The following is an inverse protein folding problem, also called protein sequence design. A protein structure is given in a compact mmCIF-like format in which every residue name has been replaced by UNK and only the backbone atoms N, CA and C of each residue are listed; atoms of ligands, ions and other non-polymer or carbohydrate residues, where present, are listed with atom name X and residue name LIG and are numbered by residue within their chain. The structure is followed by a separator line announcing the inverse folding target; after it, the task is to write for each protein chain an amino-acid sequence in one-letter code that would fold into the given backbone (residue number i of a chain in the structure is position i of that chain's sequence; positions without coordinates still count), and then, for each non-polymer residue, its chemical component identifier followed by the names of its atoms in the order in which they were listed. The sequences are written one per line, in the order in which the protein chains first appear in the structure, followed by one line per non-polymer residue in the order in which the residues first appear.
data_IF_273086783395
#
_entry.id   IF_273086783395
#
_cell.length_a   1.000
_cell.length_b   1.000
_cell.length_c   1.000
_cell.angle_alpha   90.00
_cell.angle_beta   90.00
_cell.angle_gamma   90.00
#
_symmetry.space_group_name_H-M   'P 1'
#
loop_
_entity.id
_entity.type
_entity.pdbx_description
1 polymer ?
#
# COMPACT_ATOMS: atom_id res chain seq x y z
N UNK A 1 -19.57 -6.18 9.97
CA UNK A 1 -19.21 -4.82 10.87
C UNK A 1 -19.14 -3.63 10.20
N UNK A 2 -19.50 -3.55 9.26
CA UNK A 2 -19.81 -2.54 8.06
C UNK A 2 -21.29 -2.48 7.78
N UNK A 3 -22.08 -1.89 8.25
CA UNK A 3 -23.16 -1.58 8.10
C UNK A 3 -24.08 -0.81 9.18
N UNK A 4 -24.58 0.34 8.55
CA UNK A 4 -25.18 1.92 9.65
C UNK A 4 -24.15 2.72 9.36
N UNK A 5 -24.24 3.88 8.68
CA UNK A 5 -23.96 4.86 8.55
C UNK A 5 -25.18 5.19 7.49
N UNK A 6 -25.72 5.13 7.84
CA UNK A 6 -27.19 5.93 6.81
C UNK A 6 -27.23 7.45 6.77
N UNK A 7 -27.69 7.94 5.93
CA UNK A 7 -27.32 9.56 5.88
C UNK A 7 -28.70 10.19 6.37
N UNK A 8 -28.37 11.26 7.56
CA UNK A 8 -29.69 11.95 8.12
C UNK A 8 -29.43 12.13 9.64
N UNK A 9 -29.23 13.33 9.88
CA UNK A 9 -29.81 13.98 10.70
C UNK A 9 -28.89 14.98 10.78
N UNK A 10 -29.49 16.30 10.72
CA UNK A 10 -29.33 17.79 11.02
C UNK A 10 -28.94 18.34 12.64
N UNK A 11 -28.34 17.58 13.32
CA UNK A 11 -27.54 18.46 14.33
C UNK A 11 -26.15 18.23 14.68
N UNK A 12 -24.96 19.46 14.62
CA UNK A 12 -24.06 19.17 14.82
C UNK A 12 -23.35 18.48 16.04
N UNK A 13 -22.38 17.79 16.25
CA UNK A 13 -21.15 18.26 16.33
C UNK A 13 -19.86 16.98 16.37
N UNK A 14 -20.07 16.32 15.43
CA UNK A 14 -18.79 15.29 14.77
C UNK A 14 -18.27 15.66 13.57
N UNK A 15 -17.46 16.56 12.90
CA UNK A 15 -17.34 16.11 11.80
C UNK A 15 -16.89 14.59 11.03
N UNK A 16 -17.44 13.65 10.30
CA UNK A 16 -17.63 12.55 10.00
C UNK A 16 -16.59 11.74 10.29
N UNK A 17 -16.57 10.80 11.36
CA UNK A 17 -15.46 10.53 12.53
C UNK A 17 -14.48 9.93 11.93
N UNK A 18 -13.02 10.87 11.35
CA UNK A 18 -11.91 10.25 10.70
C UNK A 18 -11.27 9.33 11.80
N UNK A 19 -11.68 9.59 13.32
CA UNK A 19 -10.98 8.38 14.19
C UNK A 19 -11.52 6.87 14.07
N UNK A 20 -12.62 6.64 13.60
CA UNK A 20 -12.94 5.56 13.54
C UNK A 20 -12.68 4.45 12.45
N UNK A 21 -12.47 5.47 11.26
CA UNK A 21 -11.60 4.37 9.66
C UNK A 21 -10.52 4.85 10.16
N UNK A 22 -9.68 5.63 10.59
CA UNK A 22 -8.27 5.33 10.89
C UNK A 22 -7.85 4.11 11.96
N UNK A 23 -9.31 3.94 12.79
CA UNK A 23 -9.23 2.73 13.78
C UNK A 23 -9.31 1.40 13.09
N UNK A 24 -10.17 1.41 11.99
CA UNK A 24 -10.24 0.07 11.07
C UNK A 24 -8.70 -0.37 10.80
N UNK A 25 -8.35 0.82 9.98
CA UNK A 25 -6.90 0.61 9.62
C UNK A 25 -5.68 -0.22 10.61
N UNK A 26 -5.45 0.43 11.69
CA UNK A 26 -4.54 0.21 12.84
C UNK A 26 -5.01 -1.03 13.37
N UNK A 27 -6.48 -1.41 13.30
CA UNK A 27 -6.41 -2.70 13.50
C UNK A 27 -6.49 -3.83 12.45
N UNK A 28 -6.27 -3.69 11.06
CA UNK A 28 -5.76 -4.32 10.49
C UNK A 28 -4.29 -4.60 10.32
N UNK A 29 -3.59 -3.27 10.36
CA UNK A 29 -1.51 -3.55 10.75
C UNK A 29 -1.63 -4.33 12.06
N UNK A 30 -2.34 -4.39 12.82
CA UNK A 30 -2.13 -5.30 14.07
C UNK A 30 -2.53 -7.05 13.52
N UNK A 31 -3.27 -7.15 12.96
CA UNK A 31 -3.92 -7.94 12.21
C UNK A 31 -2.64 -8.67 11.43
N UNK A 32 -1.81 -8.15 10.35
CA UNK A 32 -0.69 -7.96 9.93
C UNK A 32 0.31 -8.36 10.64
N UNK A 33 0.82 -7.76 11.53
CA UNK A 33 1.72 -8.13 12.69
C UNK A 33 1.50 -9.40 13.39
N UNK A 34 0.22 -9.77 13.97
CA UNK A 34 0.45 -10.95 14.97
C UNK A 34 0.49 -12.27 13.47
N UNK A 35 -0.35 -12.14 12.35
CA UNK A 35 0.20 -13.23 10.90
C UNK A 35 1.18 -12.99 11.09
N UNK A 36 2.28 -11.69 11.03
CA UNK A 36 3.63 -12.09 10.40
C UNK A 36 4.46 -13.09 11.71
N UNK A 37 3.95 -12.61 12.66
CA UNK A 37 4.69 -13.48 14.28
C UNK A 37 4.28 -14.73 14.01
N UNK A 38 3.17 -15.63 13.78
CA UNK A 38 2.42 -16.78 13.36
C UNK A 38 3.26 -17.42 12.51
N UNK A 39 3.58 -16.52 11.23
CA UNK A 39 4.44 -16.96 10.33
C UNK A 39 6.02 -17.37 10.72
N UNK A 40 6.07 -16.49 11.62
CA UNK A 40 8.05 -16.90 11.84
C UNK A 40 7.83 -17.82 12.77
N UNK A 41 6.65 -18.06 13.62
CA UNK A 41 6.77 -20.18 14.16
C UNK A 41 6.28 -20.80 13.30
N UNK A 42 5.35 -20.85 12.45
CA UNK A 42 5.18 -21.50 11.22
C UNK A 42 6.96 -22.41 10.56
N UNK A 43 7.40 -21.08 10.15
CA UNK A 43 8.42 -21.51 9.69
C UNK A 43 10.09 -21.79 10.78
N UNK A 44 9.64 -22.23 11.71
CA UNK A 44 10.37 -22.55 12.62
C UNK A 44 11.23 -21.71 13.61
N UNK A 45 11.13 -20.32 13.73
CA UNK A 45 11.45 -19.65 14.35
C UNK A 45 11.10 -19.70 15.77
N UNK A 46 11.66 -19.19 16.89
CA UNK A 46 11.44 -19.23 18.24
C UNK A 46 10.32 -18.20 19.10
N UNK A 47 9.89 -18.34 20.09
CA UNK A 47 8.62 -17.82 20.46
C UNK A 47 9.26 -16.17 20.14
N UNK A 48 10.79 -15.75 21.03
CA UNK A 48 11.46 -14.44 20.94
C UNK A 48 11.44 -13.83 19.81
N UNK A 49 11.55 -14.76 18.80
CA UNK A 49 12.36 -14.47 17.63
C UNK A 49 10.44 -13.85 16.66
N UNK A 50 9.76 -14.93 16.97
CA UNK A 50 8.37 -14.48 16.65
C UNK A 50 7.90 -13.10 17.13
N UNK A 51 7.93 -12.91 18.05
CA UNK A 51 8.15 -11.72 19.17
C UNK A 51 8.54 -10.70 18.11
N UNK A 52 9.72 -10.46 17.96
CA UNK A 52 10.46 -9.66 17.06
C UNK A 52 9.64 -9.28 15.71
N UNK A 53 9.19 -10.70 14.89
CA UNK A 53 8.81 -10.28 13.34
C UNK A 53 7.73 -9.78 13.52
N UNK A 54 6.39 -9.83 14.44
CA UNK A 54 5.46 -9.29 14.46
C UNK A 54 5.87 -7.71 14.90
N UNK A 55 6.68 -6.94 16.22
CA UNK A 55 7.01 -5.94 16.56
C UNK A 55 7.81 -5.00 15.42
N UNK A 56 8.64 -5.81 14.79
CA UNK A 56 8.93 -5.40 13.53
C UNK A 56 8.30 -5.04 12.49
N UNK A 57 7.17 -5.85 11.87
CA UNK A 57 5.99 -5.30 11.16
C UNK A 57 4.99 -4.43 11.70
N UNK A 58 4.92 -4.40 13.09
CA UNK A 58 3.68 -3.39 13.31
C UNK A 58 4.44 -1.64 13.09
N UNK A 59 5.75 -1.66 13.33
CA UNK A 59 6.31 -0.74 13.76
C UNK A 59 7.62 -0.30 12.08
N UNK A 60 7.35 -1.45 11.31
CA UNK A 60 7.46 -0.99 10.22
C UNK A 60 7.22 0.52 9.61
N UNK A 61 8.07 1.20 9.05
CA UNK A 61 7.93 3.48 8.65
C UNK A 61 6.73 2.90 8.16
N UNK A 62 6.78 2.20 6.79
CA UNK A 62 5.68 2.29 5.49
C UNK A 62 4.02 1.28 6.04
N UNK A 63 4.48 0.12 7.15
CA UNK A 63 3.50 -0.21 8.05
C UNK A 63 2.73 0.76 8.82
N UNK A 64 3.57 1.29 9.29
CA UNK A 64 2.91 2.66 10.38
C UNK A 64 2.16 3.49 9.71
N UNK A 65 3.17 4.00 8.61
CA UNK A 65 1.55 5.13 7.56
C UNK A 65 0.71 4.57 7.34
N UNK A 66 0.75 3.32 6.60
CA UNK A 66 -0.34 3.15 6.14
C UNK A 66 -1.69 2.20 7.29
N UNK A 67 -0.83 2.10 8.40
CA UNK A 67 -1.74 2.06 9.89
C UNK A 67 -2.44 3.30 10.03
N UNK A 68 -2.80 4.38 9.43
CA UNK A 68 -3.42 5.73 10.17
C UNK A 68 -3.58 6.28 9.04
N UNK A 69 -3.23 5.18 7.22
CA UNK A 69 -4.08 5.68 6.19
C UNK A 69 -5.07 5.23 5.93
N UNK A 70 -6.84 4.95 5.69
CA UNK A 70 -7.39 4.00 5.21
C UNK A 70 -7.52 4.01 3.62
N UNK A 71 -6.19 2.55 3.63
CA UNK A 71 -5.72 2.24 2.36
C UNK A 71 -6.50 1.08 1.89
N UNK A 72 -6.34 0.08 0.70
CA UNK A 72 -6.89 -1.00 0.13
C UNK A 72 -5.56 -1.82 1.16
N UNK A 73 -4.03 -1.31 0.83
CA UNK A 73 -3.31 -2.38 0.96
C UNK A 73 -2.92 -3.21 1.94
N UNK A 74 -3.41 -2.95 3.63
CA UNK A 74 -3.38 -3.89 4.78
C UNK A 74 -4.26 -4.71 4.42
N UNK A 75 -5.54 -5.27 3.81
CA UNK A 75 -6.08 -5.70 3.39
C UNK A 75 -5.27 -7.09 2.70
N UNK A 76 -5.06 -6.10 1.47
CA UNK A 76 -4.07 -7.14 0.42
C UNK A 76 -2.96 -7.57 0.80
N UNK A 77 -2.45 -7.10 2.13
CA UNK A 77 -1.15 -7.61 2.75
C UNK A 77 -2.00 -8.97 3.72
N UNK A 78 -2.81 -8.71 4.71
CA UNK A 78 -3.48 -9.57 5.49
C UNK A 78 -3.63 -11.29 4.44
N UNK A 79 -4.20 -11.14 3.13
CA UNK A 79 -4.26 -11.68 1.74
C UNK A 79 -3.42 -12.24 1.95
N UNK A 80 -2.55 -11.87 1.20
CA UNK A 80 -0.69 -11.94 1.28
C UNK A 80 -0.38 -13.31 2.71
N UNK A 81 -0.70 -12.17 3.50
CA UNK A 81 -0.22 -13.45 5.20
C UNK A 81 -0.96 -14.96 5.22
N UNK A 82 -1.88 -14.70 5.04
CA UNK A 82 -3.31 -15.93 5.34
C UNK A 82 -2.52 -17.06 4.28
N UNK A 83 -2.36 -16.35 2.78
CA UNK A 83 -1.94 -17.90 1.67
C UNK A 83 -0.55 -18.43 2.05
N UNK A 84 0.43 -17.17 2.58
CA UNK A 84 1.67 -17.82 3.18
C UNK A 84 1.42 -18.62 4.55
N UNK A 85 0.59 -18.52 5.26
CA UNK A 85 0.61 -19.50 6.52
C UNK A 85 0.07 -20.37 6.21
N UNK A 86 -1.69 -20.45 5.13
CA UNK A 86 -2.06 -21.78 4.41
C UNK A 86 -1.00 -22.54 3.89
N UNK A 87 0.51 -22.21 3.43
CA UNK A 87 1.45 -22.79 2.67
C UNK A 87 2.20 -23.32 3.55
N UNK A 88 2.66 -22.55 4.71
CA UNK A 88 4.02 -23.05 5.89
C UNK A 88 3.86 -23.83 7.11
N UNK A 89 2.47 -23.40 7.27
CA UNK A 89 1.81 -24.47 8.60
C UNK A 89 1.76 -25.78 8.46
N UNK A 90 2.64 -26.80 8.92
CA UNK A 90 3.46 -27.95 8.28
C UNK A 90 1.56 -28.86 9.35
N UNK A 91 1.47 -28.34 11.08
CA UNK A 91 0.11 -28.79 11.47
C UNK A 91 -0.88 -28.94 10.81
N UNK A 92 -1.28 -27.98 10.04
CA UNK A 92 -2.42 -28.00 9.39
C UNK A 92 -2.97 -29.12 8.41
N UNK A 93 -4.09 -29.35 8.27
CA UNK A 93 -4.61 -30.55 7.47
C UNK A 93 -4.55 -29.64 5.96
N UNK A 94 -4.58 -30.33 5.53
CA UNK A 94 -5.14 -29.83 3.95
C UNK A 94 -6.03 -29.08 3.49
N UNK A 95 -7.33 -29.69 4.37
CA UNK A 95 -8.32 -28.36 3.91
C UNK A 95 -8.75 -27.42 5.04
N UNK A 96 -8.12 -27.36 6.05
CA UNK A 96 -7.70 -26.14 6.95
C UNK A 96 -6.44 -25.10 6.08
N UNK A 97 -5.42 -25.60 5.59
CA UNK A 97 -4.59 -24.65 4.31
C UNK A 97 -5.69 -24.56 3.35
N UNK A 98 -6.51 -24.76 2.60
CA UNK A 98 -6.62 -24.60 1.66
C UNK A 98 -7.85 -23.18 2.43
N UNK A 99 -8.77 -23.37 3.12
CA UNK A 99 -9.22 -22.33 3.61
C UNK A 99 -8.77 -20.82 3.92
N UNK A 100 -7.18 -21.27 4.66
CA UNK A 100 -6.39 -19.93 4.58
C UNK A 100 -6.29 -19.41 2.91
N UNK A 101 -5.79 -20.12 2.11
CA UNK A 101 -5.34 -19.92 1.02
C UNK A 101 -6.62 -18.91 0.21
N UNK A 102 -7.87 -19.54 0.44
CA UNK A 102 -8.99 -19.39 -0.40
C UNK A 102 -9.52 -18.10 0.50
N UNK A 103 -9.78 -18.15 1.65
CA UNK A 103 -9.85 -16.81 2.13
C UNK A 103 -8.67 -15.86 2.11
N UNK A 104 -7.20 -15.79 1.87
CA UNK A 104 -6.51 -14.87 1.94
C UNK A 104 -6.39 -14.56 0.46
N UNK A 105 -6.77 -15.02 -0.95
CA UNK A 105 -7.22 -14.68 -1.81
C UNK A 105 -8.54 -13.70 -1.88
N UNK A 106 -9.40 -14.00 -1.42
CA UNK A 106 -11.05 -13.82 -1.35
C UNK A 106 -10.16 -11.99 -1.23
N UNK A 107 -9.61 -11.95 0.38
CA UNK A 107 -9.69 -10.86 1.36
C UNK A 107 -9.09 -9.62 -0.07
N UNK A 108 -7.96 -10.15 -0.43
CA UNK A 108 -6.53 -9.23 -1.30
C UNK A 108 -7.36 -9.25 -2.39
N UNK A 109 -8.25 -9.53 -2.98
CA UNK A 109 -8.49 -9.70 -4.20
C UNK A 109 -9.95 -8.69 -4.02
N UNK A 110 -10.87 -8.41 -3.30
CA UNK A 110 -11.81 -7.85 -2.96
C UNK A 110 -11.26 -6.08 -2.30
N UNK A 111 -9.77 -6.43 -1.88
CA UNK A 111 -9.53 -5.19 -1.64
C UNK A 111 -8.53 -4.23 -2.60
N UNK A 112 -7.63 -5.21 -3.52
CA UNK A 112 -6.90 -4.68 -4.65
C UNK A 112 -6.66 -5.65 -5.77
N UNK A 113 -7.73 -6.26 -5.93
CA UNK A 113 -7.78 -7.06 -6.90
C UNK A 113 -7.39 -8.47 -7.59
N UNK A 114 -6.14 -8.31 -8.58
CA UNK A 114 -5.56 -9.44 -9.00
C UNK A 114 -4.25 -9.06 -8.60
N UNK A 115 -3.87 -8.23 -7.63
CA UNK A 115 -2.24 -8.18 -6.67
C UNK A 115 -2.29 -9.31 -5.94
N UNK A 116 -2.89 -9.56 -5.20
CA UNK A 116 -3.10 -10.48 -4.38
C UNK A 116 -2.70 -12.23 -4.97
N UNK A 117 -2.95 -12.12 -6.40
CA UNK A 117 -2.64 -13.34 -7.14
C UNK A 117 -1.22 -13.20 -7.17
N UNK A 118 -0.96 -11.80 -8.09
CA UNK A 118 0.30 -11.74 -8.46
C UNK A 118 1.28 -11.72 -6.92
N UNK A 119 0.98 -11.63 -5.87
CA UNK A 119 2.18 -11.13 -4.68
C UNK A 119 1.90 -12.98 -3.88
N UNK A 120 1.49 -13.95 -4.65
CA UNK A 120 1.45 -15.17 -4.16
C UNK A 120 1.60 -16.33 -5.28
N UNK A 121 0.68 -16.55 -6.47
CA UNK A 121 0.82 -17.57 -6.75
C UNK A 121 2.87 -17.23 -8.20
N UNK A 122 2.99 -16.02 -8.37
CA UNK A 122 3.95 -15.61 -9.38
C UNK A 122 5.28 -16.17 -8.13
N UNK A 123 5.17 -15.51 -6.89
CA UNK A 123 6.85 -15.92 -6.00
C UNK A 123 6.36 -17.31 -5.59
N UNK A 124 5.54 -18.01 -5.69
CA UNK A 124 5.28 -19.51 -5.36
C UNK A 124 5.40 -20.66 -6.54
N UNK A 125 5.28 -20.38 -7.74
CA UNK A 125 5.47 -20.77 -8.84
C UNK A 125 7.18 -20.44 -8.92
N UNK A 126 7.51 -19.32 -8.91
CA UNK A 126 9.26 -19.13 -8.61
C UNK A 126 9.88 -19.31 -7.98
N UNK A 127 9.73 -19.60 -6.85
CA UNK A 127 10.62 -20.02 -5.67
C UNK A 127 10.74 -22.00 -5.46
N UNK A 128 9.15 -22.44 -6.29
CA UNK A 128 9.53 -23.39 -6.59
C UNK A 128 10.40 -24.13 -7.41
N UNK A 129 10.41 -23.25 -8.55
CA UNK A 129 11.33 -24.12 -10.12
C UNK A 129 12.75 -23.24 -9.25
N UNK A 130 13.04 -22.66 -8.41
CA UNK A 130 14.24 -22.48 -7.74
C UNK A 130 14.32 -23.62 -6.24
N UNK A 131 13.96 -23.92 -5.96
CA UNK A 131 13.77 -25.06 -5.20
C UNK A 131 13.99 -26.64 -5.47
N UNK A 132 13.41 -26.63 -6.70
CA UNK A 132 13.30 -27.72 -7.65
C UNK A 132 14.91 -27.80 -8.07
N UNK A 133 15.50 -26.91 -8.84
CA UNK A 133 16.63 -26.85 -9.66
C UNK A 133 17.71 -27.04 -8.37
N UNK A 134 17.56 -26.57 -7.42
CA UNK A 134 18.27 -26.03 -6.42
C UNK A 134 18.66 -27.82 -5.88
N UNK A 135 17.16 -28.43 -5.42
CA UNK A 135 17.70 -29.99 -4.67
C UNK A 135 18.58 -30.80 -6.10
N UNK A 136 16.98 -30.77 -7.48
CA UNK A 136 18.46 -31.61 -8.52
C UNK A 136 19.49 -31.43 -8.25
N UNK A 137 20.25 -30.09 -8.16
CA UNK A 137 21.89 -30.01 -8.08
C UNK A 137 22.59 -30.18 -6.91
N UNK A 138 21.66 -30.01 -5.76
CA UNK A 138 22.25 -31.09 -4.36
C UNK A 138 22.66 -32.22 -4.27
N UNK A 139 20.99 -33.16 -5.29
CA UNK A 139 21.23 -34.30 -5.47
C UNK A 139 22.33 -34.90 -6.36
N UNK A 140 22.74 -34.23 -7.18
CA UNK A 140 23.53 -34.40 -8.03
C UNK A 140 25.03 -34.48 -7.33
N UNK A 141 25.12 -33.31 -6.38
CA UNK A 141 26.05 -32.97 -5.52
C UNK A 141 26.18 -34.20 -3.95
N UNK A 142 25.34 -34.46 -3.79
CA UNK A 142 25.70 -35.58 -2.85
C UNK A 142 24.10 -36.17 -2.80
N UNK A 143 24.23 -37.76 -3.43
CA UNK A 143 23.28 -38.35 -3.62
C UNK A 143 22.78 -38.80 -2.09
N UNK A 144 23.35 -38.99 -1.07
CA UNK A 144 22.49 -39.28 0.09
C UNK A 144 21.88 -37.70 1.08
N UNK A 145 21.79 -36.61 0.29
CA UNK A 145 21.23 -35.88 0.50
C UNK A 145 19.94 -35.92 0.90
N UNK A 146 18.73 -35.58 2.02
CA UNK A 146 17.57 -36.37 2.59
C UNK A 146 16.70 -35.76 1.42
N UNK A 147 15.45 -36.63 0.99
CA UNK A 147 14.63 -36.21 -0.22
C UNK A 147 13.84 -34.85 0.72
N UNK A 148 14.11 -33.62 0.65
CA UNK A 148 13.59 -32.46 0.76
C UNK A 148 12.50 -32.44 0.24
N UNK A 149 11.44 -32.93 0.79
CA UNK A 149 10.14 -32.75 -0.15
C UNK A 149 10.02 -31.65 -0.96
N UNK A 150 9.78 -31.45 -2.05
CA UNK A 150 9.97 -30.43 -2.95
C UNK A 150 8.46 -29.73 -2.70
N UNK A 151 8.34 -28.71 -2.33
CA UNK A 151 7.24 -28.08 -1.20
C UNK A 151 6.01 -28.75 -1.78
N UNK A 152 5.11 -29.21 -1.03
CA UNK A 152 3.79 -29.35 -2.12
C UNK A 152 2.66 -28.10 -2.29
N UNK A 153 3.49 -27.23 -2.90
CA UNK A 153 3.01 -25.50 -2.95
C UNK A 153 1.80 -25.83 -4.36
N UNK A 154 1.91 -26.94 -5.25
CA UNK A 154 1.14 -26.60 -6.39
C UNK A 154 -0.27 -27.93 -5.87
N UNK A 155 -0.48 -28.76 -4.54
CA UNK A 155 -1.03 -29.39 -4.19
C UNK A 155 -1.84 -28.40 -3.44
N UNK A 156 -1.42 -27.75 -2.59
CA UNK A 156 -2.56 -26.26 -1.98
C UNK A 156 -2.73 -25.12 -2.41
N UNK A 157 -1.86 -24.74 -3.02
CA UNK A 157 -2.35 -23.72 -4.24
C UNK A 157 -3.92 -24.12 -5.26
N UNK A 158 -3.76 -25.22 -5.77
CA UNK A 158 -4.35 -25.83 -6.67
C UNK A 158 -5.85 -26.43 -6.16
N UNK A 159 -5.65 -26.71 -4.52
CA UNK A 159 -6.67 -27.63 -4.27
C UNK A 159 -7.85 -26.93 -4.42
N UNK A 160 -9.02 -27.64 -4.99
CA UNK A 160 -10.43 -26.80 -5.41
C UNK A 160 -11.11 -26.29 -4.33
N UNK A 161 -10.94 -26.87 -2.78
CA UNK A 161 -11.53 -25.68 -2.08
C UNK A 161 -11.02 -24.46 -1.86
N UNK A 162 -9.58 -24.28 -1.85
CA UNK A 162 -9.20 -23.07 -2.23
C UNK A 162 -9.55 -22.33 -2.77
N UNK A 163 -10.16 -22.46 -4.16
CA UNK A 163 -10.05 -21.83 -5.38
C UNK A 163 -12.27 -21.35 -5.16
N UNK A 164 -12.74 -22.37 -4.88
CA UNK A 164 -14.11 -22.60 -4.32
C UNK A 164 -14.30 -21.37 -3.02
N UNK A 165 -13.68 -21.52 -1.82
CA UNK A 165 -13.40 -20.49 -1.28
C UNK A 165 -13.09 -19.04 -1.91
N UNK A 166 -12.39 -18.70 -2.52
CA UNK A 166 -11.89 -17.36 -3.21
C UNK A 166 -12.90 -17.09 -4.04
N UNK A 167 -13.99 -17.52 -5.48
CA UNK A 167 -14.39 -17.57 -6.13
C UNK A 167 -16.18 -17.18 -5.32
N UNK A 168 -16.13 -17.93 -4.29
CA UNK A 168 -17.70 -18.04 -3.77
C UNK A 168 -17.85 -16.27 -2.82
N UNK A 169 -16.59 -16.19 -2.02
CA UNK A 169 -16.27 -15.08 -1.23
C UNK A 169 -15.88 -13.76 -2.45
N UNK A 170 -15.65 -13.88 -3.57
CA UNK A 170 -15.36 -12.74 -4.31
C UNK A 170 -15.45 -12.46 -5.36
N UNK A 171 -16.24 -13.15 -6.26
CA UNK A 171 -17.13 -13.00 -7.61
C UNK A 171 -18.33 -12.62 -7.70
N UNK A 172 -19.04 -12.72 -6.28
CA UNK A 172 -20.50 -12.36 -6.74
C UNK A 172 -20.73 -10.70 -6.88
N UNK A 173 -19.45 -9.72 -5.93
CA UNK A 173 -19.40 -8.56 -6.24
C UNK A 173 -19.21 -7.96 -7.65
N UNK A 174 -18.09 -8.57 -8.01
CA UNK A 174 -17.95 -8.14 -9.34
C UNK A 174 -18.84 -8.32 -10.36
N UNK A 175 -19.36 -9.66 -10.23
CA UNK A 175 -20.50 -9.87 -10.98
C UNK A 175 -21.55 -9.44 -11.38
N UNK A 176 -21.83 -8.85 -9.86
CA UNK A 176 -23.25 -7.91 -9.30
C UNK A 176 -23.12 -6.61 -9.84
N UNK A 177 -21.61 -5.93 -10.21
CA UNK A 177 -20.79 -4.38 -10.54
C UNK A 177 -20.99 -4.48 -12.53
N UNK A 178 -20.20 -5.80 -12.81
CA UNK A 178 -19.92 -6.20 -13.92
C UNK A 178 -21.48 -5.81 -14.63
N UNK A 179 -22.48 -6.62 -14.00
CA UNK A 179 -24.06 -7.07 -14.68
C UNK A 179 -24.61 -5.24 -14.46
N UNK A 180 -24.43 -4.21 -13.62
CA UNK A 180 -25.05 -2.99 -13.69
C UNK A 180 -24.83 -2.24 -14.38
N UNK A 181 -22.78 -2.29 -14.90
CA UNK A 181 -22.12 -1.16 -15.55
C UNK A 181 -20.84 -2.25 -16.05
N UNK A 182 -21.65 -2.98 -17.31
CA UNK A 182 -20.42 -3.49 -18.10
C UNK A 182 -19.10 -2.71 -18.71
N UNK A 183 -19.06 -1.33 -18.47
CA UNK A 183 -18.45 -0.25 -18.60
C UNK A 183 -16.76 -0.58 -18.26
N UNK A 184 -17.11 -0.76 -16.85
CA UNK A 184 -16.04 -1.11 -16.07
C UNK A 184 -15.28 -2.14 -16.84
N UNK A 185 -15.93 -2.96 -17.27
CA UNK A 185 -14.95 -4.13 -17.39
C UNK A 185 -13.70 -3.72 -18.46
N UNK A 186 -14.18 -2.91 -19.39
CA UNK A 186 -13.27 -2.49 -20.47
C UNK A 186 -12.24 -1.63 -19.47
N UNK A 187 -12.80 -0.39 -18.93
CA UNK A 187 -11.82 0.11 -18.15
C UNK A 187 -10.82 -0.38 -17.35
N UNK A 188 -11.38 -1.63 -16.07
CA UNK A 188 -10.52 -2.53 -15.44
C UNK A 188 -9.54 -3.21 -16.14
N UNK A 189 -9.89 -4.04 -17.63
CA UNK A 189 -8.95 -4.35 -18.23
C UNK A 189 -7.23 -3.81 -18.72
N UNK A 190 -8.20 -2.69 -19.12
CA UNK A 190 -7.10 -1.57 -20.25
C UNK A 190 -6.68 -0.37 -19.46
N UNK A 191 -7.49 -0.07 -18.06
CA UNK A 191 -6.75 1.44 -17.65
C UNK A 191 -6.02 0.55 -15.83
N UNK A 192 -6.53 -0.24 -15.69
CA UNK A 192 -6.27 -0.70 -14.12
C UNK A 192 -4.85 -2.11 -14.23
N UNK A 193 -5.26 -2.87 -15.30
CA UNK A 193 -4.21 -4.00 -15.46
C UNK A 193 -3.29 -3.38 -16.55
N UNK A 194 -3.53 -3.43 -17.95
CA UNK A 194 -2.48 -2.78 -19.14
C UNK A 194 -1.84 -1.83 -19.08
N UNK A 195 -2.50 -0.46 -18.86
CA UNK A 195 -1.96 0.39 -18.66
C UNK A 195 -1.19 0.85 -17.76
N UNK A 196 -1.56 0.30 -16.29
CA UNK A 196 -0.64 0.45 -14.81
C UNK A 196 0.64 -0.15 -15.50
N UNK A 197 1.08 -1.25 -15.98
CA UNK A 197 2.12 -2.02 -16.90
C UNK A 197 2.73 -1.17 -18.16
N UNK A 198 1.98 -0.58 -18.88
CA UNK A 198 2.71 -0.49 -20.25
C UNK A 198 2.85 0.75 -20.75
N UNK A 199 1.99 1.64 -19.83
CA UNK A 199 1.99 3.22 -19.89
C UNK A 199 2.87 4.16 -18.56
N UNK A 200 3.21 5.23 -19.13
CA UNK A 200 3.72 5.87 -18.08
C UNK A 200 3.01 7.01 -17.94
N UNK A 201 1.88 7.58 -18.78
CA UNK A 201 0.42 8.40 -18.59
C UNK A 201 -0.40 8.38 -17.39
N UNK A 202 0.58 8.14 -16.10
CA UNK A 202 -0.28 8.11 -15.07
C UNK A 202 0.14 9.23 -14.27
N UNK A 203 1.21 10.48 -15.13
CA UNK A 203 2.44 10.67 -14.14
C UNK A 203 2.58 10.37 -13.08
N UNK A 204 3.41 9.29 -13.10
CA UNK A 204 4.20 8.70 -11.74
C UNK A 204 4.86 8.02 -12.65
N UNK A 205 5.85 8.31 -13.31
CA UNK A 205 7.05 7.88 -14.32
C UNK A 205 8.46 7.97 -13.29
N UNK A 206 8.53 6.69 -12.65
CA UNK A 206 9.74 6.63 -11.60
C UNK A 206 11.35 5.54 -12.23
N UNK A 207 12.12 6.22 -11.99
CA UNK A 207 13.54 5.24 -12.29
C UNK A 207 13.30 3.83 -11.69
N UNK A 208 13.67 2.68 -12.82
CA UNK A 208 13.68 1.14 -12.24
C UNK A 208 14.72 1.23 -11.37
N UNK A 209 15.51 1.94 -10.38
CA UNK A 209 16.18 1.45 -9.32
C UNK A 209 14.97 2.02 -8.25
N UNK A 210 13.68 2.87 -8.24
CA UNK A 210 13.24 3.61 -7.32
C UNK A 210 12.47 2.78 -6.26
N UNK A 211 12.30 1.44 -5.80
CA UNK A 211 12.16 0.59 -5.11
C UNK A 211 13.46 0.20 -4.53
N UNK A 212 14.80 0.47 -4.71
CA UNK A 212 16.32 0.05 -4.17
C UNK A 212 16.22 0.28 -3.16
N UNK A 213 16.10 2.17 -2.81
CA UNK A 213 16.20 2.63 -1.48
C UNK A 213 15.37 2.74 -0.83
N UNK A 214 13.76 2.33 -1.43
CA UNK A 214 12.58 1.87 -0.23
C UNK A 214 12.74 0.48 0.61
N UNK A 215 13.16 -0.74 0.22
CA UNK A 215 13.69 -1.64 0.89
C UNK A 215 14.24 -1.79 1.97
N UNK A 216 15.58 -1.58 2.29
CA UNK A 216 16.01 -1.05 3.96
C UNK A 216 15.26 0.19 4.36
N UNK A 217 14.55 0.80 3.75
CA UNK A 217 13.97 1.96 4.97
C UNK A 217 12.57 1.23 5.45
N UNK A 218 12.14 0.05 4.88
CA UNK A 218 10.56 -1.07 5.54
C UNK A 218 11.31 -1.24 6.56
N UNK A 219 12.38 -1.61 7.04
CA UNK A 219 12.47 -2.21 8.11
C UNK A 219 13.89 -1.51 9.13
N UNK A 220 13.31 -0.21 8.60
CA UNK A 220 14.40 1.19 10.34
C UNK A 220 13.57 0.91 11.12
N UNK A 221 14.22 0.85 12.24
CA UNK A 221 15.84 0.58 12.51
C UNK A 221 16.37 -0.35 12.89
N UNK A 222 16.25 -1.48 12.47
CA UNK A 222 16.74 -2.76 12.06
C UNK A 222 17.57 -3.25 11.26
N UNK A 223 18.40 -2.44 10.19
CA UNK A 223 19.54 -2.68 9.47
C UNK A 223 19.85 -3.48 9.38
N UNK A 224 21.16 -3.35 10.94
CA UNK A 224 22.45 -4.33 10.92
C UNK A 224 21.42 -5.86 11.96
N UNK A 225 20.33 -5.74 11.85
CA UNK A 225 19.71 -7.31 12.42
C UNK A 225 18.94 -8.07 11.01
N UNK A 226 18.50 -7.31 9.83
CA UNK A 226 18.27 -7.39 8.81
C UNK A 226 19.95 -8.23 8.06
N UNK A 227 20.99 -7.66 7.82
CA UNK A 227 21.63 -8.32 7.74
C UNK A 227 22.52 -9.08 8.24
N UNK A 228 22.77 -9.78 9.76
CA UNK A 228 22.68 -10.51 10.61
C UNK A 228 21.69 -11.76 10.01
N UNK A 229 20.57 -11.15 9.95
CA UNK A 229 20.08 -12.87 8.99
C UNK A 229 20.22 -12.94 8.02
N UNK A 230 19.95 -12.39 6.96
CA UNK A 230 20.69 -12.54 5.41
C UNK A 230 21.84 -13.60 5.63
N UNK A 231 22.89 -12.96 6.56
CA UNK A 231 24.34 -13.84 6.18
C UNK A 231 24.21 -15.35 7.34
N UNK A 232 23.01 -14.99 7.92
CA UNK A 232 22.86 -16.78 9.04
C UNK A 232 22.24 -17.19 8.26
N UNK A 233 21.82 -17.09 7.48
CA UNK A 233 20.61 -18.34 6.68
C UNK A 233 19.61 -19.27 7.85
N UNK A 234 19.06 -18.47 8.34
CA UNK A 234 17.86 -19.46 9.21
C UNK A 234 16.58 -19.84 8.36
N UNK A 235 16.58 -21.06 9.53
CA UNK A 235 15.16 -22.48 8.93
C UNK A 235 15.75 -23.15 7.72
N UNK A 236 15.13 -23.75 7.45
CA UNK A 236 15.71 -24.96 6.32
C UNK A 236 15.86 -24.22 5.19
N UNK A 237 16.62 -24.60 4.21
CA UNK A 237 17.21 -24.21 2.75
C UNK A 237 16.11 -23.81 2.18
N UNK A 238 15.33 -24.59 2.41
CA UNK A 238 13.80 -24.58 1.73
C UNK A 238 13.21 -22.48 1.93
N UNK A 239 12.76 -22.78 3.54
CA UNK A 239 12.17 -21.12 3.76
C UNK A 239 12.94 -19.77 3.56
N UNK A 240 14.36 -20.13 4.05
CA UNK A 240 15.30 -19.15 3.51
C UNK A 240 15.11 -18.45 1.79
N UNK A 241 15.02 -19.87 1.01
CA UNK A 241 14.92 -19.01 -0.60
C UNK A 241 13.70 -18.51 -0.52
N UNK A 242 12.58 -18.87 -0.33
CA UNK A 242 11.02 -19.21 -0.28
C UNK A 242 11.26 -17.29 0.33
N UNK A 243 11.67 -16.88 1.22
CA UNK A 243 11.49 -15.51 1.83
C UNK A 243 12.62 -14.66 0.45
N UNK A 244 13.48 -15.10 0.33
CA UNK A 244 14.41 -14.47 -1.28
C UNK A 244 13.11 -14.12 -2.26
N UNK A 245 12.87 -14.92 -2.47
CA UNK A 245 12.29 -14.98 -3.94
C UNK A 245 10.90 -13.94 -3.52
N UNK A 246 10.34 -13.81 -2.42
CA UNK A 246 9.06 -12.82 -2.32
C UNK A 246 9.89 -11.60 -1.78
N UNK A 247 11.24 -11.10 -1.93
CA UNK A 247 11.75 -10.07 -2.21
C UNK A 247 11.86 -10.03 -3.35
N UNK A 248 12.86 -10.63 -4.28
CA UNK A 248 13.28 -10.05 -5.18
C UNK A 248 12.02 -10.25 -6.52
N UNK A 249 11.19 -11.15 -6.61
CA UNK A 249 10.28 -11.24 -7.24
C UNK A 249 9.49 -9.74 -7.90
N UNK A 250 8.44 -9.94 -6.75
CA UNK A 250 7.62 -8.45 -6.80
C UNK A 250 8.71 -7.48 -6.79
N UNK A 251 9.97 -7.04 -6.43
CA UNK A 251 10.60 -5.88 -6.56
C UNK A 251 11.09 -5.82 -8.26
N UNK A 252 11.51 -6.84 -8.51
CA UNK A 252 12.13 -6.87 -10.22
C UNK A 252 10.88 -6.40 -10.89
N UNK A 253 9.63 -6.65 -10.62
CA UNK A 253 8.08 -6.44 -11.56
C UNK A 253 7.74 -5.44 -11.19
N UNK A 254 7.71 -5.03 -9.94
CA UNK A 254 7.36 -3.18 -9.86
C UNK A 254 8.32 -2.09 -10.24
N UNK A 255 9.88 -2.72 -10.09
CA UNK A 255 10.86 -2.04 -10.80
C UNK A 255 10.55 -1.45 -12.13
N UNK A 256 9.97 -2.51 -12.61
CA UNK A 256 9.81 -2.58 -14.47
C UNK A 256 8.41 -1.75 -14.67
N UNK A 257 7.24 -1.54 -13.58
CA UNK A 257 6.11 -1.29 -13.87
C UNK A 257 6.41 0.53 -14.17
N UNK A 258 5.33 0.87 -15.22
CA UNK A 258 5.73 2.37 -15.90
C UNK A 258 5.08 3.02 -14.82
N UNK A 259 4.10 2.37 -13.89
CA UNK A 259 3.18 3.52 -12.54
C UNK A 259 3.78 2.73 -11.23
N UNK A 260 4.67 3.63 -10.34
CA UNK A 260 5.80 3.34 -9.25
C UNK A 260 4.52 3.57 -7.60
N UNK A 261 4.45 2.84 -7.02
CA UNK A 261 3.97 3.53 -5.83
C UNK A 261 4.69 3.00 -4.32
N UNK A 262 5.24 3.49 -3.05
CA UNK A 262 5.61 3.36 -2.02
C UNK A 262 5.09 2.44 -1.53
N UNK A 263 3.69 2.22 -1.45
CA UNK A 263 2.48 0.98 -0.66
C UNK A 263 3.03 -0.15 -1.21
N UNK A 264 3.09 -0.03 -2.60
CA UNK A 264 3.52 -1.78 -3.62
C UNK A 264 3.95 -2.40 -2.55
N UNK A 265 5.16 -2.15 -2.06
CA UNK A 265 6.21 -2.75 -1.70
C UNK A 265 5.82 -3.14 0.44
N UNK A 266 4.54 -2.86 0.22
CA UNK A 266 3.90 -3.18 1.87
C UNK A 266 4.19 -4.68 2.04
N UNK A 267 3.26 -5.70 1.44
CA UNK A 267 3.61 -6.59 1.88
C UNK A 267 5.03 -7.57 1.61
N UNK A 268 5.90 -6.94 1.15
CA UNK A 268 7.28 -7.11 1.61
C UNK A 268 7.87 -7.18 2.73
N UNK A 269 7.24 -6.40 4.08
CA UNK A 269 7.65 -6.05 5.03
C UNK A 269 7.46 -7.82 5.93
N UNK A 270 6.92 -8.88 5.35
CA UNK A 270 6.65 -10.02 6.19
C UNK A 270 8.67 -10.61 5.71
N UNK A 271 8.71 -10.89 4.70
CA UNK A 271 9.65 -11.68 4.57
C UNK A 271 11.22 -11.02 5.27
N UNK A 272 11.06 -9.23 5.61
CA UNK A 272 12.22 -8.70 5.33
C UNK A 272 12.43 -8.48 6.71
N UNK A 273 11.25 -8.81 7.85
CA UNK A 273 11.11 -9.04 8.92
C UNK A 273 11.62 -9.71 9.65
N UNK A 274 11.17 -11.41 8.70
CA UNK A 274 11.71 -12.72 9.15
C UNK A 274 12.93 -12.53 9.34
N UNK A 275 13.68 -12.12 7.86
CA UNK A 275 15.00 -12.31 8.38
C UNK A 275 15.23 -11.04 9.77
N UNK A 276 15.26 -10.00 10.06
CA UNK A 276 15.44 -9.12 11.31
C UNK A 276 15.48 -10.14 12.57
N UNK A 277 14.08 -10.59 12.58
CA UNK A 277 13.81 -11.68 13.51
C UNK A 277 15.11 -12.54 13.87
N UNK A 278 15.42 -13.28 12.77
CA UNK A 278 16.67 -13.93 12.36
C UNK A 278 17.83 -13.63 12.93
N UNK A 279 18.20 -12.95 12.77
CA UNK A 279 19.82 -11.63 12.90
C UNK A 279 19.31 -11.51 14.26
N UNK A 280 18.04 -11.25 15.14
CA UNK A 280 17.66 -11.55 16.99
C UNK A 280 18.02 -12.44 17.29
N UNK A 281 17.42 -13.27 16.51
CA UNK A 281 17.64 -15.07 17.34
C UNK A 281 18.72 -15.61 17.88
N UNK A 282 19.99 -14.39 17.74
CA UNK A 282 21.36 -15.20 17.82
C UNK A 282 22.11 -14.23 18.71
N UNK A 283 21.45 -13.50 19.67
CA UNK A 283 22.27 -12.65 20.75
C UNK A 283 22.40 -13.75 22.15
N UNK A 284 23.04 -14.34 22.21
CA UNK A 284 23.66 -15.35 23.53
C UNK A 284 23.42 -14.01 24.80
N UNK A 285 22.98 -14.48 25.76
CA UNK A 285 23.46 -13.91 27.06
C UNK A 285 23.96 -13.75 27.29
N UNK A 286 25.71 -14.54 27.29
CA UNK A 286 27.07 -14.03 27.21
C UNK A 286 27.54 -13.22 25.74
N UNK A 287 26.56 -12.67 25.07
CA UNK A 287 27.07 -11.38 24.14
C UNK A 287 26.82 -10.30 24.76
N UNK A 288 27.92 -9.44 24.89
CA UNK A 288 27.59 -8.47 26.21
C UNK A 288 26.39 -7.55 25.73
N UNK A 289 26.59 -7.23 26.68
CA UNK A 289 25.27 -6.37 26.89
C UNK A 289 24.68 -4.97 25.59
N UNK A 290 25.16 -4.67 25.01
CA UNK A 290 25.47 -3.48 23.52
C UNK A 290 24.70 -4.79 22.95
N UNK A 291 24.50 -5.62 22.58
CA UNK A 291 24.32 -7.34 21.75
C UNK A 291 22.92 -7.19 22.31
N UNK A 292 22.47 -7.49 23.28
CA UNK A 292 21.05 -7.93 24.13
C UNK A 292 20.34 -6.37 24.40
N UNK A 293 20.60 -5.67 24.69
CA UNK A 293 20.00 -4.26 24.82
C UNK A 293 19.57 -3.12 23.53
N UNK A 294 20.94 -3.43 23.16
CA UNK A 294 20.93 -2.72 21.67
C UNK A 294 19.66 -2.62 20.73
N UNK A 295 19.21 -3.50 20.16
CA UNK A 295 17.94 -3.58 19.42
C UNK A 295 16.84 -3.55 20.25
N UNK A 296 16.83 -3.53 21.26
CA UNK A 296 15.61 -2.85 22.27
C UNK A 296 15.12 -1.21 22.68
N UNK A 297 16.61 -0.48 23.00
CA UNK A 297 16.78 0.30 23.05
C UNK A 297 16.64 1.13 21.56
N UNK A 298 17.00 1.16 20.38
CA UNK A 298 16.69 1.18 19.32
C UNK A 298 15.09 1.06 18.72
N UNK A 299 14.31 -0.32 19.05
CA UNK A 299 13.01 -0.55 19.19
C UNK A 299 12.50 0.49 19.74
N UNK A 300 12.69 1.01 21.21
CA UNK A 300 12.20 1.73 22.09
C UNK A 300 12.41 3.49 21.43
N UNK A 301 12.75 3.86 21.39
CA UNK A 301 13.26 5.72 20.56
C UNK A 301 12.38 5.16 19.32
N UNK A 302 12.78 3.88 18.28
CA UNK A 302 11.79 3.95 17.36
C UNK A 302 10.30 4.10 17.51
N UNK A 303 9.80 3.31 18.56
CA UNK A 303 8.92 3.22 18.97
C UNK A 303 7.67 5.05 19.74
N UNK A 304 8.97 5.80 20.04
CA UNK A 304 8.85 7.08 20.95
C UNK A 304 8.63 7.72 19.75
N UNK A 305 9.54 8.05 18.56
CA UNK A 305 9.53 8.59 17.10
C UNK A 305 7.83 7.79 16.77
N UNK A 306 7.65 6.96 16.35
CA UNK A 306 6.47 6.75 15.71
C UNK A 306 5.21 7.08 16.72
N UNK A 307 5.47 7.29 17.44
CA UNK A 307 4.11 7.65 18.57
C UNK A 307 3.85 9.00 18.51
N UNK A 308 4.75 10.01 17.70
CA UNK A 308 4.95 11.26 17.49
C UNK A 308 4.56 11.75 15.99
N UNK A 309 4.15 10.90 15.20
CA UNK A 309 4.00 10.98 13.94
C UNK A 309 2.53 10.78 13.96
N UNK A 310 1.48 10.29 13.84
CA UNK A 310 0.50 11.17 14.21
C UNK A 310 -0.35 12.67 14.13
N UNK A 311 0.73 13.48 15.68
CA UNK A 311 0.36 14.33 15.91
C UNK A 311 1.06 15.45 14.95
N UNK A 312 2.19 15.01 14.39
CA UNK A 312 2.92 15.26 13.02
C UNK A 312 1.72 15.56 11.84
N UNK A 313 0.85 14.13 11.79
CA UNK A 313 0.10 14.34 10.48
C UNK A 313 -0.82 15.16 10.78
N UNK A 314 -1.31 14.65 11.87
CA UNK A 314 -2.63 15.91 12.38
C UNK A 314 -2.42 16.97 12.53
N UNK A 315 -1.03 17.88 12.91
CA UNK A 315 -0.90 19.18 13.08
C UNK A 315 -0.24 19.66 11.18
N UNK A 316 -0.44 18.94 10.22
CA UNK A 316 0.14 18.98 8.80
C UNK A 316 -0.87 18.66 7.87
N UNK A 317 -1.38 17.74 8.01
CA UNK A 317 -2.54 17.37 7.24
C UNK A 317 -3.90 17.33 7.96
N UNK A 318 -4.32 18.48 8.25
CA UNK A 318 -6.10 18.81 8.35
C UNK A 318 -6.39 18.72 6.52
N UNK A 319 -6.57 17.79 5.74
CA UNK A 319 -7.16 18.13 4.53
C UNK A 319 -8.43 18.95 4.51
N UNK A 320 -8.69 19.96 4.01
CA UNK A 320 -9.77 20.58 4.62
C UNK A 320 -11.11 19.47 4.27
N UNK A 321 -11.99 19.46 4.36
CA UNK A 321 -13.23 18.48 4.25
C UNK A 321 -13.58 19.00 2.38
N UNK A 322 -13.10 18.00 1.39
CA UNK A 322 -13.64 18.48 0.36
C UNK A 322 -14.94 18.21 0.00
N UNK A 323 -15.97 17.64 0.48
CA UNK A 323 -17.16 18.07 0.63
C UNK A 323 -17.53 19.90 0.88
N UNK A 324 -17.27 19.94 2.33
CA UNK A 324 -17.43 21.50 2.24
C UNK A 324 -16.85 22.35 1.49
N UNK A 325 -15.73 22.22 1.01
CA UNK A 325 -15.01 22.96 -0.25
C UNK A 325 -15.88 22.65 -1.23
N UNK A 326 -16.49 22.16 -1.94
CA UNK A 326 -17.51 21.72 -3.12
C UNK A 326 -18.71 22.55 -2.82
N UNK A 327 -19.09 22.28 -1.21
CA UNK A 327 -20.40 22.92 -1.40
C UNK A 327 -20.04 24.52 -1.25
N UNK A 328 -18.96 24.93 -0.70
CA UNK A 328 -18.30 26.27 -0.48
C UNK A 328 -18.33 27.31 -1.96
N UNK A 329 -17.24 26.24 -2.92
CA UNK A 329 -17.63 26.21 -4.21
C UNK A 329 -18.88 26.79 -4.75
N UNK A 330 -19.82 25.90 -4.44
CA UNK A 330 -21.13 25.79 -5.30
C UNK A 330 -22.12 27.21 -4.80
N UNK A 331 -22.07 27.65 -3.91
CA UNK A 331 -22.35 29.24 -3.19
C UNK A 331 -21.70 29.89 -3.56
N UNK A 332 -20.46 30.11 -4.49
CA UNK A 332 -19.75 30.61 -5.30
C UNK A 332 -20.68 31.39 -6.46
N UNK A 333 -20.89 29.90 -6.95
CA UNK A 333 -21.47 29.81 -8.48
C UNK A 333 -20.63 29.84 -9.58
N UNK A 334 -21.09 29.30 -10.98
CA UNK A 334 -19.87 29.20 -11.90
C UNK A 334 -19.32 28.20 -11.48
N UNK A 335 -19.01 27.53 -12.67
CA UNK A 335 -17.73 26.22 -13.27
C UNK A 335 -16.61 26.33 -11.65
N UNK A 336 -16.86 24.64 -10.96
CA UNK A 336 -15.86 24.84 -10.97
C UNK A 336 -14.43 23.94 -10.98
N UNK A 337 -13.25 24.79 -10.95
CA UNK A 337 -11.63 24.15 -11.71
C UNK A 337 -10.88 23.89 -10.09
N UNK A 338 -9.92 23.19 -10.80
CA UNK A 338 -8.77 22.63 -9.43
C UNK A 338 -7.79 22.68 -10.25
N UNK A 339 -6.77 24.31 -9.09
CA UNK A 339 -5.31 24.71 -9.42
C UNK A 339 -4.16 23.73 -8.91
N UNK A 340 -3.02 23.54 -9.21
CA UNK A 340 -2.08 22.54 -8.35
C UNK A 340 -2.15 21.47 -8.14
N UNK A 341 -3.29 21.36 -7.34
CA UNK A 341 -3.54 19.89 -6.87
C UNK A 341 -5.27 19.63 -6.99
N UNK A 342 -5.64 18.06 -7.24
CA UNK A 342 -6.96 18.58 -7.05
C UNK A 342 -7.54 17.24 -5.77
N UNK A 343 -8.29 17.73 -4.64
CA UNK A 343 -7.97 17.00 -3.49
C UNK A 343 -9.13 16.07 -3.47
N UNK A 344 -8.92 14.93 -2.94
CA UNK A 344 -9.49 13.62 -3.54
C UNK A 344 -11.15 13.60 -3.07
N UNK A 345 -11.65 13.04 -4.51
CA UNK A 345 -13.12 13.01 -4.35
C UNK A 345 -13.85 14.50 -4.28
N UNK A 346 -13.31 15.31 -5.40
CA UNK A 346 -14.14 16.81 -5.84
C UNK A 346 -14.63 16.31 -6.47
N UNK A 347 -14.62 15.54 -7.64
CA UNK A 347 -15.17 15.38 -8.53
C UNK A 347 -16.57 14.19 -8.38
N UNK A 348 -16.47 13.59 -7.50
CA UNK A 348 -17.66 12.41 -7.09
C UNK A 348 -18.65 13.51 -5.57
N UNK A 349 -18.45 14.34 -5.19
CA UNK A 349 -18.84 15.12 -4.61
C UNK A 349 -19.63 16.49 -5.48
N UNK A 350 -19.13 16.61 -6.27
CA UNK A 350 -19.87 17.98 -7.21
C UNK A 350 -20.24 16.80 -8.42
N UNK A 351 -20.98 15.53 -8.32
CA UNK A 351 -21.81 15.10 -9.00
C UNK A 351 -20.77 14.95 -10.74
N UNK A 352 -20.04 15.88 -11.41
CA UNK A 352 -19.38 16.39 -12.48
C UNK A 352 -17.53 16.16 -12.48
N UNK A 353 -17.58 15.85 -13.91
CA UNK A 353 -15.86 15.71 -13.72
C UNK A 353 -15.19 17.41 -13.68
N UNK A 354 -14.47 17.20 -12.47
CA UNK A 354 -13.80 18.75 -12.64
C UNK A 354 -12.46 19.08 -12.97
N UNK A 355 -12.27 19.97 -13.84
CA UNK A 355 -11.09 20.30 -14.37
C UNK A 355 -10.04 20.84 -13.94
N UNK A 356 -8.77 20.17 -14.17
CA UNK A 356 -7.99 20.05 -12.86
C UNK A 356 -6.14 20.57 -13.65
N UNK A 357 -6.16 21.72 -13.70
CA UNK A 357 -4.73 22.47 -14.16
C UNK A 357 -3.32 22.87 -12.69
N UNK A 358 -2.49 23.47 -13.52
CA UNK A 358 -1.14 23.54 -12.81
C UNK A 358 -0.92 22.45 -11.91
N UNK A 359 -1.08 21.06 -12.20
CA UNK A 359 -1.16 19.94 -11.45
C UNK A 359 0.57 19.83 -11.06
N UNK A 360 1.16 20.23 -9.96
CA UNK A 360 2.28 19.78 -8.71
C UNK A 360 2.78 18.44 -9.66
N UNK A 361 3.92 18.26 -10.81
CA UNK A 361 3.61 16.80 -10.71
C UNK A 361 4.19 15.94 -9.63
N UNK A 362 3.41 14.82 -9.41
CA UNK A 362 3.02 13.48 -8.63
C UNK A 362 4.69 12.91 -8.51
N UNK A 363 5.55 13.14 -9.42
CA UNK A 363 6.82 12.80 -9.56
C UNK A 363 8.14 14.05 -9.77
N UNK A 364 9.06 13.92 -9.27
CA UNK A 364 9.93 14.80 -9.62
C UNK A 364 10.42 14.79 -11.16
N UNK A 365 10.31 13.49 -11.58
CA UNK A 365 10.80 13.21 -13.30
C UNK A 365 10.11 13.06 -13.94
N UNK A 366 8.46 13.50 -13.94
CA UNK A 366 7.60 13.72 -15.08
C UNK A 366 8.22 14.71 -16.15
N UNK A 367 7.91 14.89 -17.34
CA UNK A 367 8.12 15.86 -18.62
C UNK A 367 6.94 16.96 -18.47
N UNK A 368 7.56 17.98 -18.34
CA UNK A 368 6.94 19.57 -18.14
C UNK A 368 5.62 19.28 -19.32
N UNK A 369 4.51 20.19 -18.73
CA UNK A 369 3.71 20.19 -19.60
C UNK A 369 4.30 21.76 -20.35
N UNK A 370 3.36 22.00 -21.80
CA UNK A 370 3.81 23.31 -22.64
C UNK A 370 3.07 24.20 -21.30
N UNK A 371 4.15 25.50 -20.90
CA UNK A 371 3.42 26.24 -19.69
C UNK A 371 2.72 27.24 -20.20
N UNK A 372 2.97 27.22 -21.86
CA UNK A 372 1.90 28.36 -22.57
C UNK A 372 0.15 27.89 -22.87
N UNK A 373 0.56 26.50 -23.36
CA UNK A 373 -1.09 26.23 -23.30
C UNK A 373 -1.75 25.95 -21.93
N UNK A 374 -1.49 25.73 -20.86
CA UNK A 374 -1.54 25.46 -19.70
C UNK A 374 -1.87 27.13 -18.93
N UNK A 375 -1.21 27.98 -19.26
CA UNK A 375 -1.88 29.44 -19.32
C UNK A 375 -3.11 30.28 -20.28
N UNK A 376 -2.96 29.47 -21.49
CA UNK A 376 -4.70 29.77 -22.25
C UNK A 376 -5.61 29.28 -21.36
N UNK A 377 -5.42 27.73 -21.03
CA UNK A 377 -6.41 27.38 -20.77
C UNK A 377 -6.79 28.10 -19.40
N UNK A 378 -6.17 28.39 -18.28
CA UNK A 378 -6.60 28.77 -17.13
C UNK A 378 -6.75 30.27 -17.31
N UNK A 379 -6.61 31.23 -18.42
CA UNK A 379 -7.46 32.32 -18.43
C UNK A 379 -8.67 32.44 -19.65
N UNK A 380 -8.67 31.29 -19.75
CA UNK A 380 -10.41 30.93 -20.39
C UNK A 380 -10.97 30.02 -19.31
N UNK A 381 -10.98 29.43 -18.10
CA UNK A 381 -11.70 29.36 -17.25
C UNK A 381 -11.89 30.40 -16.00
N UNK A 382 -10.74 31.49 -16.34
CA UNK A 382 -11.26 32.73 -15.24
C UNK A 382 -12.04 33.69 -16.11
N UNK A 383 -11.90 34.01 -17.54
CA UNK A 383 -13.36 34.19 -18.30
C UNK A 383 -14.82 33.99 -18.35
N UNK A 384 -14.28 32.49 -18.19
CA UNK A 384 -16.03 31.82 -17.66
C UNK A 384 -16.52 32.25 -16.60
N UNK A 385 -16.02 32.91 -15.47
CA UNK A 385 -16.36 33.04 -14.00
C UNK A 385 -16.20 31.99 -13.47
N UNK A 386 -14.95 30.99 -13.66
CA UNK A 386 -15.28 29.87 -12.65
C UNK A 386 -14.51 30.40 -11.11
N UNK A 387 -14.62 29.33 -10.19
CA UNK A 387 -14.47 29.15 -9.50
C UNK A 387 -13.32 28.31 -9.15
N UNK A 388 -11.81 29.07 -8.76
CA UNK A 388 -10.84 28.11 -8.54
C UNK A 388 -10.37 26.87 -7.27
N UNK A 389 -10.41 25.89 -7.17
CA UNK A 389 -10.07 25.34 -5.72
C UNK A 389 -8.15 25.08 -6.03
N UNK A 390 -7.57 25.89 -5.02
CA UNK A 390 -6.59 25.96 -5.09
C UNK A 390 -5.45 26.28 -3.82
N UNK A 391 -4.43 25.43 -3.56
CA UNK A 391 -3.45 25.62 -2.29
C UNK A 391 -3.09 26.73 -1.88
N UNK A 392 -2.93 26.96 -0.87
CA UNK A 392 -2.26 28.46 -0.24
C UNK A 392 -1.35 28.97 -1.41
N UNK A 393 -0.19 27.73 -1.17
CA UNK A 393 1.37 28.30 -1.78
C UNK A 393 0.85 28.34 -3.54
N UNK A 394 0.14 27.67 -4.19
CA UNK A 394 -0.39 27.92 -5.24
C UNK A 394 -1.09 29.10 -6.13
N UNK A 395 -1.42 29.96 -4.57
CA UNK A 395 -2.98 31.27 -4.74
C UNK A 395 -1.78 32.23 -5.79
N UNK A 396 -0.22 32.37 -5.49
CA UNK A 396 0.13 33.77 -6.20
C UNK A 396 0.35 33.00 -7.36
N UNK A 397 1.01 31.94 -7.80
CA UNK A 397 1.16 32.01 -9.15
C UNK A 397 -0.08 31.46 -9.95
N UNK A 398 -1.11 31.02 -9.88
CA UNK A 398 -2.05 31.28 -10.10
C UNK A 398 -2.80 32.80 -10.48
N UNK A 399 -2.95 33.72 -9.83
CA UNK A 399 -2.93 35.40 -9.97
C UNK A 399 -2.03 35.67 -11.16
N UNK A 400 -0.77 35.33 -10.83
CA UNK A 400 0.06 35.72 -12.06
C UNK A 400 0.01 35.10 -13.37
N UNK A 401 -0.78 34.15 -13.67
CA UNK A 401 -1.18 33.42 -14.78
C UNK A 401 -2.50 34.30 -15.29
N UNK A 402 -3.18 34.67 -14.38
CA UNK A 402 -4.69 35.28 -14.67
C UNK A 402 -4.04 36.62 -14.98
N UNK A 403 -3.80 37.28 -14.24
CA UNK A 403 -3.02 38.48 -14.34
C UNK A 403 -4.49 39.62 -13.87
N UNK A 404 -5.16 39.25 -13.40
CA UNK A 404 -6.52 39.70 -12.74
C UNK A 404 -6.32 40.01 -11.33
N UNK A 405 -7.25 41.29 -10.76
CA UNK A 405 -7.30 40.75 -9.18
C UNK A 405 -8.44 39.86 -8.72
N UNK A 406 -7.98 39.37 -8.08
CA UNK A 406 -8.96 37.72 -6.99
C UNK A 406 -9.59 38.15 -6.35
N UNK A 407 -10.54 38.11 -5.70
CA UNK A 407 -11.52 37.59 -4.84
C UNK A 407 -11.57 36.17 -4.27
N UNK A 408 -10.58 35.94 -3.05
CA UNK A 408 -10.17 34.79 -2.44
C UNK A 408 -11.26 34.66 -0.79
N UNK A 409 -11.49 33.24 -0.80
CA UNK A 409 -12.53 33.50 0.55
C UNK A 409 -11.01 32.08 1.38
N UNK A 410 -10.65 31.74 2.27
CA UNK A 410 -10.24 30.99 2.93
C UNK A 410 -11.51 29.72 3.11
N UNK A 411 -11.19 28.76 2.42
CA UNK A 411 -11.91 27.46 3.16
C UNK A 411 -10.68 26.89 3.97
N UNK A 412 -10.95 26.54 4.95
CA UNK A 412 -9.92 25.92 5.67
C UNK A 412 -8.38 25.52 5.75
N UNK A 413 -8.05 25.09 6.39
CA UNK A 413 -6.28 24.85 6.90
C UNK A 413 -5.73 24.01 5.24
N UNK A 414 -5.69 25.18 4.45
CA UNK A 414 -4.53 24.55 2.73
C UNK A 414 -5.19 25.02 1.59
N UNK A 415 -6.21 25.23 1.41
CA UNK A 415 -6.77 26.03 0.20
C UNK A 415 -7.64 26.72 0.44
N UNK A 416 -7.73 28.11 -0.94
CA UNK A 416 -8.91 29.14 -1.15
C UNK A 416 -9.85 28.34 -1.80
N UNK A 417 -10.89 29.16 -2.39
CA UNK A 417 -11.61 29.43 -3.64
C UNK A 417 -11.02 31.07 -4.06
N UNK A 418 -10.69 30.79 -5.64
CA UNK A 418 -10.13 31.94 -5.74
C UNK A 418 -11.29 31.97 -6.88
N UNK A 419 -11.72 33.37 -7.32
CA UNK A 419 -12.83 33.74 -8.53
C UNK A 419 -12.03 34.91 -8.60
N UNK A 420 -11.62 35.48 -9.98
CA UNK A 420 -11.73 36.67 -10.54
C UNK A 420 -12.14 37.02 -11.01
N UNK A 421 -12.58 38.92 -11.02
CA UNK A 421 -13.14 39.68 -11.72
C UNK A 421 -13.02 39.20 -13.30
N UNK A 422 -14.26 38.88 -13.98
CA UNK A 422 -14.11 39.22 -15.71
C UNK A 422 -13.65 40.99 -15.63
N UNK A 423 -12.60 40.84 -16.08
CA UNK A 423 -12.39 42.36 -16.42
C UNK A 423 -13.65 43.19 -17.01
N UNK A 424 -14.08 43.95 -16.63
CA UNK A 424 -15.12 44.78 -17.40
C UNK A 424 -15.20 45.05 -18.48
#
# INVERSE_FOLDING_TARGET
VALSLVPGSATGSFPYAEVPLRLMSTAWLVVCALLTGRLARAAGLSRSASRWASAVSFLSPLAVVQGHMNTGDLYLWAGVLLVMLGWLESERTSRQRALLIGAGWAIGFLAKGHMVLFWTLLPAFVATAVLRRRYYFERIADPTAPEETAPSWRRSLLHPLAWLVFLVASVPWFAAILHRHPELASYWLKDEIVARVVSTDHGRAEPWWYFLPMVPLLVLPWLPELWKGIRRGHGSNVHRWTWVVWILMPLVVFSMSGSKRPNYLLPMVTPLALFVASGLHGAHPAAGWRRVFGPRIRTGVWLAFVLTVPFVIASNCFAPDTRAMVEGAGAKGGPLVCFGTEPTGVSFYRGDVVPVYGHQRMSPFAPALDPDEERRQVQAWAGKGAVFLVPNDAVGRLTDMVGAPAASSREGLGHQLVRFHANP
#
